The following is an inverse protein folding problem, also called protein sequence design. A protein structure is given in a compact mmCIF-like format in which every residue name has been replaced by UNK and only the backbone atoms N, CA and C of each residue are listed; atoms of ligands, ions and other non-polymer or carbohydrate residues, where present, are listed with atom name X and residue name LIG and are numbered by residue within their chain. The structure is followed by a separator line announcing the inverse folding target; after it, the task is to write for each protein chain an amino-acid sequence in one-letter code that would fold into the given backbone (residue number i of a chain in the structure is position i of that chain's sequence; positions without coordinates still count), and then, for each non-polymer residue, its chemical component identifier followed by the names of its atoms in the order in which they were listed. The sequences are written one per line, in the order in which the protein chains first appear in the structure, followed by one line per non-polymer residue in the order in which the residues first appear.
data_IF_315877190820
#
_entry.id   IF_315877190820
#
_cell.length_a   1.000
_cell.length_b   1.000
_cell.length_c   1.000
_cell.angle_alpha   90.00
_cell.angle_beta   90.00
_cell.angle_gamma   90.00
#
_symmetry.space_group_name_H-M   'P 1'
#
loop_
_entity.id
_entity.type
_entity.pdbx_description
1 polymer ?
#
# COMPACT_ATOMS: atom_id res chain seq x y z
N UNK A 1 1.87 -17.50 -3.27
CA UNK A 1 1.92 -15.91 -4.69
C UNK A 1 1.52 -15.00 -4.39
N UNK A 2 2.03 -13.95 -5.40
CA UNK A 2 2.15 -12.41 -4.80
C UNK A 2 1.12 -12.13 -6.41
N UNK A 3 0.48 -11.01 -5.63
CA UNK A 3 -0.15 -9.93 -6.00
C UNK A 3 0.55 -8.44 -6.50
N UNK A 4 0.42 -8.06 -7.95
CA UNK A 4 0.88 -6.30 -7.77
C UNK A 4 -0.45 -5.29 -7.28
N UNK A 5 1.05 -4.20 -7.39
CA UNK A 5 0.14 -3.32 -6.16
C UNK A 5 -0.89 -2.83 -7.24
N UNK A 6 -1.39 -3.15 -8.35
CA UNK A 6 -2.76 -2.57 -8.72
C UNK A 6 -3.68 -3.45 -8.96
N UNK A 7 -3.26 -4.44 -8.87
CA UNK A 7 -4.12 -5.66 -8.28
C UNK A 7 -4.77 -5.70 -6.95
N UNK A 8 -3.59 -5.59 -6.24
CA UNK A 8 -3.68 -5.25 -4.45
C UNK A 8 -4.99 -4.33 -4.60
N UNK A 9 -5.02 -2.84 -4.95
CA UNK A 9 -5.28 -1.55 -4.91
C UNK A 9 -7.01 -2.37 -5.89
N UNK A 10 -7.00 -2.87 -6.61
CA UNK A 10 -8.55 -2.76 -7.19
C UNK A 10 -9.50 -3.84 -6.27
N UNK A 11 -8.86 -4.64 -5.32
CA UNK A 11 -9.36 -5.74 -4.83
C UNK A 11 -9.52 -4.89 -3.77
N UNK A 12 -8.61 -3.80 -3.04
CA UNK A 12 -8.87 -3.08 -1.90
C UNK A 12 -10.01 -2.04 -2.23
N UNK A 13 -10.31 -1.71 -3.35
CA UNK A 13 -11.49 -0.88 -3.87
C UNK A 13 -12.93 -1.93 -4.16
N UNK A 14 -12.45 -3.09 -4.31
CA UNK A 14 -13.87 -3.89 -3.85
C UNK A 14 -14.35 -4.08 -2.17
N UNK A 15 -13.86 -3.88 -1.51
CA UNK A 15 -14.00 -3.63 -0.49
C UNK A 15 -14.03 -2.58 0.29
N UNK A 16 -14.76 -1.32 -0.46
CA UNK A 16 -14.69 -0.12 -0.30
C UNK A 16 -13.62 0.54 0.55
N UNK A 17 -12.44 0.42 0.73
CA UNK A 17 -11.07 0.32 0.82
C UNK A 17 -10.66 2.15 0.14
N UNK A 18 -10.52 3.30 0.36
CA UNK A 18 -10.34 4.64 0.00
C UNK A 18 -8.33 3.98 -0.40
N UNK A 19 -8.24 3.91 -1.54
CA UNK A 19 -7.38 3.51 -2.54
C UNK A 19 -7.59 4.91 -3.62
N UNK A 20 -6.25 5.17 -4.44
CA UNK A 20 -5.40 6.09 -5.36
C UNK A 20 -6.49 5.58 -6.67
N UNK A 21 -7.02 6.62 -6.95
CA UNK A 21 -7.58 6.24 -8.94
C UNK A 21 -6.41 5.91 -9.71
N UNK A 22 -6.37 4.91 -10.07
CA UNK A 22 -4.95 4.56 -11.32
C UNK A 22 -5.56 3.68 -12.00
N UNK A 23 -4.20 3.67 -13.25
CA UNK A 23 -4.91 2.56 -14.77
C UNK A 23 -3.55 1.92 -14.44
N UNK A 24 -3.31 0.48 -14.96
CA UNK A 24 -2.42 0.18 -14.93
C UNK A 24 -1.82 -0.38 -16.82
N UNK A 25 -1.31 0.17 -17.20
CA UNK A 25 -0.56 0.43 -18.58
C UNK A 25 0.44 -0.42 -19.04
N UNK A 26 0.68 -0.80 -20.08
CA UNK A 26 1.31 -2.01 -20.34
C UNK A 26 2.02 -1.20 -21.98
N UNK A 27 1.87 0.24 -22.60
CA UNK A 27 2.18 0.82 -23.42
C UNK A 27 2.70 1.95 -23.08
N UNK A 28 3.28 2.90 -23.51
CA UNK A 28 4.05 4.12 -23.13
C UNK A 28 2.62 5.44 -23.64
N UNK A 29 2.17 5.16 -24.37
CA UNK A 29 1.47 5.52 -25.16
C UNK A 29 0.19 5.66 -24.16
N UNK A 30 -0.48 4.71 -23.90
CA UNK A 30 -1.63 4.64 -22.82
C UNK A 30 -0.98 5.32 -21.15
N UNK A 31 0.43 5.57 -20.83
CA UNK A 31 0.51 5.79 -19.87
C UNK A 31 0.01 7.40 -19.62
N UNK A 32 0.40 8.07 -21.08
CA UNK A 32 0.27 9.43 -21.09
C UNK A 32 -1.25 9.55 -21.25
N UNK A 33 -2.20 8.69 -21.75
CA UNK A 33 -3.76 8.50 -21.57
C UNK A 33 -4.50 8.98 -20.42
N UNK A 34 -4.05 7.86 -19.46
CA UNK A 34 -4.32 7.19 -18.46
C UNK A 34 -3.81 8.77 -17.55
N UNK A 35 -2.80 9.19 -17.26
CA UNK A 35 -2.54 10.79 -16.72
C UNK A 35 -3.78 11.62 -17.37
N UNK A 36 -4.21 12.07 -18.59
CA UNK A 36 -4.86 12.86 -18.87
C UNK A 36 -6.56 12.42 -18.34
N UNK A 37 -6.47 10.89 -18.68
CA UNK A 37 -7.62 10.66 -17.95
C UNK A 37 -8.19 10.47 -16.39
N UNK A 38 -7.19 10.83 -15.81
CA UNK A 38 -7.13 10.76 -14.49
C UNK A 38 -7.42 12.69 -13.94
N UNK A 39 -6.62 12.99 -14.74
CA UNK A 39 -6.90 14.56 -14.77
C UNK A 39 -6.12 15.15 -13.75
N UNK A 40 -5.93 16.66 -13.23
CA UNK A 40 -5.12 17.37 -12.51
C UNK A 40 -3.64 17.47 -12.78
N UNK A 41 -3.19 17.53 -12.26
CA UNK A 41 -1.54 18.68 -12.37
C UNK A 41 -0.10 17.55 -12.06
N UNK A 42 -0.46 16.61 -11.71
CA UNK A 42 0.88 15.76 -11.23
C UNK A 42 0.62 14.23 -10.95
N UNK A 43 1.02 13.21 -11.05
CA UNK A 43 0.54 11.83 -11.31
C UNK A 43 1.64 11.20 -10.45
N UNK A 44 1.46 10.27 -9.63
CA UNK A 44 2.68 9.03 -9.26
C UNK A 44 2.63 7.85 -10.30
N UNK A 45 3.61 7.81 -11.23
CA UNK A 45 4.26 6.94 -11.73
C UNK A 45 4.97 5.61 -11.35
N UNK A 46 4.43 4.15 -11.13
CA UNK A 46 5.28 3.15 -10.36
C UNK A 46 5.07 2.19 -11.04
N UNK A 47 7.11 1.59 -11.60
CA UNK A 47 6.67 0.22 -12.33
C UNK A 47 6.03 -1.28 -11.25
N UNK A 48 5.79 -1.63 -12.13
CA UNK A 48 5.20 -3.25 -11.17
C UNK A 48 5.74 -3.93 -11.58
N UNK A 49 6.67 -4.22 -9.92
CA UNK A 49 7.24 -5.81 -9.69
C UNK A 49 6.48 -6.12 -8.09
N UNK A 50 7.22 -7.58 -8.05
CA UNK A 50 6.34 -8.40 -6.69
C UNK A 50 7.64 -7.84 -5.28
N UNK A 51 8.89 -7.50 -6.07
CA UNK A 51 9.86 -7.18 -4.78
C UNK A 51 9.28 -5.57 -4.55
N UNK A 52 9.92 -5.25 -3.20
CA UNK A 52 9.92 -3.80 -2.48
C UNK A 52 11.03 -2.83 -3.12
N UNK A 53 10.86 -1.43 -2.44
CA UNK A 53 12.04 -0.99 -2.65
C UNK A 53 12.15 0.03 -3.86
N UNK A 54 11.29 -0.10 -4.95
CA UNK A 54 11.17 0.12 -5.88
C UNK A 54 11.73 2.04 -6.09
N UNK A 55 11.20 2.36 -5.12
CA UNK A 55 11.68 4.35 -4.93
C UNK A 55 12.97 3.91 -4.78
N UNK A 56 13.78 3.66 -4.28
CA UNK A 56 14.83 3.83 -4.07
C UNK A 56 16.08 2.85 -5.39
N UNK A 57 15.21 2.27 -6.18
CA UNK A 57 15.92 2.00 -7.50
C UNK A 57 15.34 3.27 -9.14
N UNK A 58 14.53 4.12 -8.59
CA UNK A 58 14.17 4.99 -9.33
C UNK A 58 12.33 4.53 -10.27
N UNK A 59 12.00 3.37 -9.34
CA UNK A 59 10.96 2.49 -10.30
C UNK A 59 9.43 3.34 -9.79
N UNK A 60 9.56 4.60 -9.01
CA UNK A 60 8.79 5.22 -8.48
C UNK A 60 8.86 6.29 -8.31
N UNK A 61 8.41 7.82 -9.34
CA UNK A 61 8.21 8.60 -9.65
C UNK A 61 6.82 9.61 -9.57
N UNK A 62 7.14 10.92 -8.69
CA UNK A 62 6.40 12.09 -9.55
C UNK A 62 6.45 12.46 -10.59
N UNK A 63 5.94 13.01 -11.43
CA UNK A 63 5.08 13.19 -12.66
C UNK A 63 4.64 14.40 -12.68
N UNK A 64 5.01 15.71 -13.64
CA UNK A 64 3.77 16.72 -14.05
C UNK A 64 3.19 16.65 -15.24
N UNK A 65 3.39 16.17 -16.59
CA UNK A 65 2.93 16.22 -17.32
C UNK A 65 2.73 14.65 -17.76
N UNK A 66 1.35 14.09 -18.75
CA UNK A 66 1.52 13.22 -19.70
C UNK A 66 2.68 12.41 -20.88
N UNK A 67 3.31 13.36 -20.83
CA UNK A 67 4.43 13.66 -21.36
C UNK A 67 5.69 12.76 -20.55
N UNK A 68 5.77 12.97 -19.25
CA UNK A 68 6.69 12.33 -18.48
C UNK A 68 6.29 11.07 -17.97
N UNK A 69 4.77 11.19 -18.19
CA UNK A 69 4.21 9.56 -17.81
C UNK A 69 4.89 8.73 -18.78
N UNK A 70 4.87 8.86 -19.89
CA UNK A 70 5.39 8.69 -21.40
C UNK A 70 6.53 7.99 -20.83
N UNK A 71 7.71 9.08 -20.80
CA UNK A 71 9.26 9.09 -20.68
C UNK A 71 9.13 8.03 -19.29
N UNK A 72 8.61 7.92 -18.38
CA UNK A 72 8.86 7.36 -17.67
C UNK A 72 8.45 5.39 -18.10
N UNK A 73 7.39 5.28 -18.73
CA UNK A 73 6.57 4.12 -19.19
C UNK A 73 7.96 3.62 -20.10
N UNK A 74 8.17 4.31 -21.52
CA UNK A 74 9.46 4.12 -22.27
C UNK A 74 10.69 3.94 -21.78
N UNK A 75 10.83 4.13 -20.48
CA UNK A 75 12.05 3.97 -19.59
C UNK A 75 11.89 2.23 -19.08
N UNK A 76 11.16 2.05 -18.53
CA UNK A 76 10.55 1.00 -17.84
C UNK A 76 9.67 -0.04 -18.37
N UNK A 77 9.57 0.32 -19.41
CA UNK A 77 8.64 -1.06 -19.95
C UNK A 77 9.16 -2.22 -20.61
N UNK A 78 9.58 -3.15 -20.39
CA UNK A 78 10.46 -4.21 -21.01
C UNK A 78 12.18 -4.50 -20.36
N UNK A 79 12.08 -3.41 -19.33
CA UNK A 79 13.41 -3.31 -18.82
C UNK A 79 13.22 -4.21 -16.94
N UNK A 80 14.19 -4.23 -16.88
CA UNK A 80 14.18 -5.55 -15.36
C UNK A 80 14.04 -4.01 -14.06
N UNK A 81 13.93 -4.20 -13.42
CA UNK A 81 14.10 -3.39 -12.31
C UNK A 81 14.82 -3.91 -11.03
N UNK A 82 16.26 -3.78 -11.04
CA UNK A 82 16.75 -4.49 -9.07
C UNK A 82 16.51 -3.14 -8.27
N UNK A 83 16.31 -3.95 -7.54
CA UNK A 83 16.29 -3.33 -6.04
C UNK A 83 16.47 -4.09 -5.06
N UNK A 84 16.53 -3.72 -3.47
CA UNK A 84 17.61 -4.59 -2.45
C UNK A 84 16.96 -6.03 -2.15
N UNK A 85 15.82 -5.77 -2.94
CA UNK A 85 14.86 -6.97 -2.43
C UNK A 85 14.79 -8.53 -3.55
N UNK A 86 15.50 -8.08 -4.52
CA UNK A 86 15.68 -9.06 -5.97
C UNK A 86 16.79 -9.30 -5.99
N UNK A 87 17.45 -10.50 -6.68
CA UNK A 87 18.51 -11.08 -7.37
C UNK A 87 19.28 -9.78 -8.39
N UNK A 88 20.38 -9.92 -8.59
CA UNK A 88 21.40 -9.47 -9.32
C UNK A 88 20.70 -8.95 -10.75
N UNK A 89 19.65 -9.78 -11.34
CA UNK A 89 19.11 -9.64 -12.22
C UNK A 89 17.39 -8.40 -12.05
N UNK A 90 17.16 -8.70 -11.05
CA UNK A 90 16.15 -8.02 -11.01
C UNK A 90 14.52 -8.40 -10.89
N UNK A 91 13.56 -7.54 -11.18
CA UNK A 91 12.48 -8.46 -12.11
C UNK A 91 12.13 -7.77 -13.35
N UNK A 92 11.45 -8.39 -14.19
CA UNK A 92 10.60 -7.95 -15.25
C UNK A 92 9.50 -6.85 -15.09
N UNK A 93 9.74 -5.38 -15.99
CA UNK A 93 8.52 -4.86 -15.44
C UNK A 93 7.47 -4.92 -17.02
N UNK A 94 6.26 -5.15 -16.63
CA UNK A 94 5.96 -5.32 -17.56
C UNK A 94 4.55 -4.92 -17.96
N UNK A 95 3.91 -3.88 -16.33
CA UNK A 95 2.71 -2.56 -16.47
C UNK A 95 3.75 -1.70 -15.79
N UNK A 96 2.84 -0.54 -16.11
CA UNK A 96 3.09 0.69 -14.78
C UNK A 96 2.11 1.02 -14.85
N UNK A 97 1.88 1.37 -13.33
CA UNK A 97 0.66 2.27 -12.41
C UNK A 97 0.73 3.73 -12.82
N UNK A 98 -0.21 4.19 -12.92
CA UNK A 98 -0.31 5.54 -13.19
C UNK A 98 -1.30 5.95 -12.76
N UNK A 99 -1.39 6.57 -11.23
CA UNK A 99 -2.31 7.08 -10.10
C UNK A 99 -2.21 8.57 -9.82
N UNK A 100 -3.52 9.07 -9.27
CA UNK A 100 -3.38 10.27 -8.90
C UNK A 100 -2.39 10.53 -7.83
N UNK A 101 -1.49 11.93 -7.79
CA UNK A 101 -0.99 11.88 -6.47
C UNK A 101 -1.60 12.35 -5.07
N UNK A 102 -1.50 11.83 -4.26
CA UNK A 102 -2.04 12.62 -2.82
C UNK A 102 -0.98 12.69 -1.99
N UNK A 103 -1.38 14.16 -1.60
CA UNK A 103 -0.97 14.40 -0.18
C UNK A 103 -0.63 14.24 1.02
N UNK A 104 0.64 13.98 1.68
CA UNK A 104 0.90 13.41 2.40
C UNK A 104 1.22 13.72 4.04
N UNK A 105 0.30 13.91 4.73
CA UNK A 105 0.73 15.07 5.93
C UNK A 105 1.38 13.41 7.30
N UNK A 106 1.03 12.72 7.17
CA UNK A 106 1.64 11.83 7.66
C UNK A 106 1.76 10.27 7.03
N UNK A 107 2.55 9.19 7.27
CA UNK A 107 2.69 7.97 7.11
C UNK A 107 2.45 6.94 8.27
N UNK A 108 1.53 5.78 7.93
CA UNK A 108 1.39 5.21 8.86
C UNK A 108 1.96 3.45 8.12
N UNK A 109 2.35 2.32 8.86
CA UNK A 109 2.18 1.48 8.99
C UNK A 109 0.91 0.16 9.09
N UNK A 110 0.39 -0.61 8.19
CA UNK A 110 -0.60 -1.06 8.52
C UNK A 110 -0.58 -2.37 7.89
N UNK A 111 -0.32 -3.71 8.58
CA UNK A 111 -0.28 -5.06 7.68
C UNK A 111 -1.27 -6.38 8.77
N UNK A 112 -0.94 -7.57 7.94
CA UNK A 112 -1.55 -8.57 8.83
C UNK A 112 -0.96 -9.68 8.39
N UNK A 113 -0.64 -10.90 9.35
CA UNK A 113 0.11 -12.04 9.00
C UNK A 113 -0.79 -13.25 9.91
N UNK A 114 -0.44 -14.10 9.25
CA UNK A 114 -0.60 -15.47 9.90
C UNK A 114 0.42 -15.52 11.18
N UNK A 115 0.20 -15.13 12.03
CA UNK A 115 1.42 -15.48 13.05
C UNK A 115 1.32 -16.93 13.66
N UNK A 116 2.22 -17.83 13.00
CA UNK A 116 2.33 -19.30 13.24
C UNK A 116 2.30 -19.95 14.65
N UNK A 117 3.59 -18.79 15.86
CA UNK A 117 3.31 -18.97 17.13
C UNK A 117 2.05 -19.00 17.60
N UNK A 118 1.27 -17.80 17.87
CA UNK A 118 -0.43 -17.76 18.26
C UNK A 118 -1.27 -18.83 17.64
N UNK A 119 -0.80 -18.90 16.59
CA UNK A 119 -1.72 -19.68 15.22
C UNK A 119 -3.15 -18.83 14.88
N UNK A 120 -2.95 -17.69 14.81
CA UNK A 120 -3.59 -16.54 14.87
C UNK A 120 -3.31 -15.57 13.93
N UNK A 121 -4.58 -15.30 13.08
CA UNK A 121 -4.50 -13.73 12.50
C UNK A 121 -3.84 -12.72 13.16
N UNK A 122 -2.99 -12.12 13.05
CA UNK A 122 -2.26 -10.97 14.02
C UNK A 122 -2.33 -9.51 12.82
N UNK A 123 -2.67 -8.30 13.21
CA UNK A 123 -2.64 -7.27 12.60
C UNK A 123 -1.28 -6.53 13.15
N UNK A 124 -0.76 -5.40 12.48
CA UNK A 124 0.36 -5.17 13.02
C UNK A 124 0.02 -3.48 12.57
N UNK A 125 0.36 -2.45 13.51
CA UNK A 125 0.24 -0.92 13.13
C UNK A 125 1.58 -0.22 13.76
N UNK A 126 1.97 0.91 13.24
CA UNK A 126 2.95 1.53 13.50
C UNK A 126 2.94 2.95 13.10
N UNK A 127 3.29 3.67 13.90
CA UNK A 127 3.51 5.23 13.82
C UNK A 127 4.82 5.33 12.28
N UNK A 128 5.57 4.08 12.70
CA UNK A 128 6.38 4.07 11.35
C UNK A 128 6.19 3.69 10.09
N UNK A 129 5.20 4.58 9.26
CA UNK A 129 5.00 4.45 7.73
C UNK A 129 6.69 4.30 7.48
N UNK A 130 6.27 3.82 5.75
CA UNK A 130 7.06 4.33 4.84
C UNK A 130 8.89 3.80 4.97
N UNK A 131 8.66 3.16 5.79
CA UNK A 131 10.08 2.24 6.29
C UNK A 131 9.75 0.73 6.24
N UNK A 132 10.67 0.34 6.22
CA UNK A 132 11.04 -1.66 6.44
C UNK A 132 10.28 -1.61 8.09
N UNK A 133 9.24 -2.66 7.93
CA UNK A 133 9.03 -3.03 9.09
C UNK A 133 9.59 -4.23 10.57
N UNK A 134 10.26 -4.34 9.39
CA UNK A 134 11.08 -5.59 10.02
C UNK A 134 12.79 -4.81 10.92
N UNK A 135 12.98 -3.78 10.02
CA UNK A 135 13.85 -2.93 11.18
C UNK A 135 13.37 -2.34 12.30
N UNK A 136 11.73 -1.87 11.81
CA UNK A 136 10.81 -1.64 13.26
C UNK A 136 10.98 -2.91 14.36
N UNK A 137 10.42 -3.64 13.63
CA UNK A 137 10.76 -4.55 14.83
C UNK A 137 11.90 -5.08 15.65
N UNK A 138 13.01 -4.53 15.18
CA UNK A 138 14.85 -4.98 15.23
C UNK A 138 15.26 -4.12 16.50
N UNK A 139 14.43 -2.94 15.81
CA UNK A 139 15.37 -1.37 16.56
C UNK A 139 14.15 -0.79 17.45
N UNK A 140 13.50 -0.50 17.22
CA UNK A 140 11.74 -0.33 17.96
C UNK A 140 10.55 -1.45 18.65
N UNK A 141 11.06 -2.11 18.62
CA UNK A 141 9.74 -3.50 18.62
C UNK A 141 8.29 -3.06 19.43
N UNK A 142 8.87 -1.54 20.71
CA UNK A 142 7.76 -1.20 21.36
C UNK A 142 6.72 -0.46 20.06
N UNK A 143 7.27 0.28 18.92
CA UNK A 143 6.36 0.52 18.49
C UNK A 143 5.50 -0.33 17.36
N UNK A 144 5.63 -1.46 17.47
CA UNK A 144 4.69 -2.10 16.73
C UNK A 144 3.49 -2.61 17.64
N UNK A 145 1.92 -2.01 17.39
CA UNK A 145 0.99 -2.77 18.06
C UNK A 145 0.05 -3.56 17.52
N UNK A 146 -0.09 -4.50 18.24
CA UNK A 146 -0.78 -5.87 17.79
C UNK A 146 -1.83 -6.13 18.71
N UNK A 147 -2.81 -6.56 17.22
CA UNK A 147 -4.00 -7.00 17.67
C UNK A 147 -4.55 -8.35 17.00
N UNK A 148 -4.55 -9.59 17.59
CA UNK A 148 -4.50 -10.77 17.52
C UNK A 148 -6.11 -10.73 17.19
N UNK A 149 -6.56 -11.53 16.22
CA UNK A 149 -7.86 -11.85 15.65
C UNK A 149 -8.33 -13.49 16.39
N UNK A 150 -9.61 -13.26 17.07
CA UNK A 150 -10.06 -13.95 17.72
C UNK A 150 -11.11 -15.06 16.49
N UNK A 151 -10.86 -16.86 16.74
CA UNK A 151 -11.37 -16.90 15.12
C UNK A 151 -13.10 -17.34 15.28
N UNK A 152 -13.43 -16.92 16.82
CA UNK A 152 -14.48 -17.89 16.70
C UNK A 152 -15.32 -16.12 16.66
N UNK A 153 -14.99 -15.47 16.86
CA UNK A 153 -15.66 -13.90 16.95
C UNK A 153 -14.87 -12.93 15.24
N UNK A 154 -13.94 -13.60 14.92
CA UNK A 154 -13.11 -12.84 14.36
C UNK A 154 -13.04 -11.33 14.35
N UNK A 155 -12.44 -10.53 13.74
CA UNK A 155 -11.87 -9.00 13.92
C UNK A 155 -13.13 -8.22 14.39
N UNK A 156 -12.75 -7.70 15.57
CA UNK A 156 -13.73 -6.77 16.20
C UNK A 156 -13.81 -5.37 16.13
N UNK A 157 -14.85 -4.40 16.00
CA UNK A 157 -14.35 -2.42 16.29
C UNK A 157 -13.61 -2.39 17.08
N UNK A 158 -13.74 -3.10 18.15
CA UNK A 158 -12.99 -2.38 19.55
C UNK A 158 -11.49 -2.62 19.14
N UNK A 159 -11.45 -3.35 17.97
CA UNK A 159 -9.59 -3.74 18.38
C UNK A 159 -9.22 -2.80 17.17
N UNK A 160 -9.86 -2.23 15.96
CA UNK A 160 -9.59 -1.09 15.19
C UNK A 160 -9.49 0.18 16.21
N UNK A 161 -10.28 0.02 17.30
CA UNK A 161 -10.28 1.48 17.95
C UNK A 161 -9.12 1.49 18.55
N UNK A 162 -8.67 0.34 19.37
CA UNK A 162 -7.52 0.69 20.19
C UNK A 162 -6.30 0.70 19.67
N UNK A 163 -6.23 0.08 18.32
CA UNK A 163 -5.18 0.21 17.60
C UNK A 163 -5.25 1.95 17.08
N UNK A 164 -5.96 2.21 16.82
CA UNK A 164 -6.47 3.53 16.48
C UNK A 164 -6.08 4.80 17.48
N UNK A 165 -6.21 4.40 18.54
CA UNK A 165 -6.03 5.33 19.56
C UNK A 165 -4.46 5.51 19.86
N UNK A 166 -4.24 4.08 20.11
CA UNK A 166 -2.50 3.68 19.93
C UNK A 166 -1.61 4.66 19.12
N UNK A 167 -2.32 4.69 18.36
CA UNK A 167 -1.47 5.42 16.70
C UNK A 167 -1.50 6.91 17.03
N UNK A 168 -2.40 7.30 17.84
CA UNK A 168 -2.79 8.75 18.42
C UNK A 168 -3.66 9.38 17.11
N UNK A 169 -4.50 8.85 16.82
CA UNK A 169 -5.58 9.16 15.55
C UNK A 169 -6.56 9.83 16.08
N UNK A 170 -7.09 10.77 15.23
CA UNK A 170 -8.57 11.95 16.51
C UNK A 170 -9.31 11.86 14.95
N UNK A 171 -10.53 12.27 16.23
CA UNK A 171 -11.74 12.57 15.57
C UNK A 171 -12.30 11.27 14.17
N UNK A 172 -12.59 11.82 13.37
CA UNK A 172 -13.34 10.98 12.13
C UNK A 172 -11.92 10.45 11.79
N UNK A 173 -11.06 10.23 12.02
CA UNK A 173 -9.92 9.43 11.53
C UNK A 173 -9.73 7.67 12.17
N UNK A 174 -10.07 7.99 13.23
CA UNK A 174 -10.50 6.93 14.48
C UNK A 174 -11.99 5.80 13.45
N UNK A 175 -12.91 6.52 12.97
CA UNK A 175 -13.98 5.68 12.67
C UNK A 175 -13.37 5.10 11.02
N UNK A 176 -12.03 5.80 10.35
CA UNK A 176 -11.63 5.75 8.88
C UNK A 176 -10.82 4.57 9.26
N UNK A 177 -9.60 4.58 10.04
CA UNK A 177 -9.12 3.33 10.23
C UNK A 177 -10.43 1.88 10.97
N UNK A 178 -10.97 2.31 11.63
CA UNK A 178 -12.27 1.10 12.22
C UNK A 178 -12.85 0.26 10.93
N UNK A 179 -13.37 1.24 10.10
CA UNK A 179 -13.64 0.51 8.82
C UNK A 179 -12.31 0.16 7.74
N UNK A 180 -11.05 0.90 8.02
CA UNK A 180 -9.98 0.11 6.97
C UNK A 180 -9.91 -1.32 7.60
N UNK A 181 -9.56 -1.52 9.14
CA UNK A 181 -8.91 -2.29 9.91
C UNK A 181 -10.27 -3.72 9.40
N UNK A 182 -11.80 -3.43 9.45
CA UNK A 182 -12.39 -4.22 9.56
C UNK A 182 -12.85 -5.23 7.55
N UNK A 183 -12.43 -3.91 7.40
CA UNK A 183 -12.60 -4.50 5.52
C UNK A 183 -11.49 -5.13 5.42
N UNK A 184 -10.01 -4.75 5.47
CA UNK A 184 -8.68 -5.52 5.51
C UNK A 184 -9.11 -6.57 5.97
N UNK A 185 -9.75 -7.12 7.38
CA UNK A 185 -9.83 -8.03 8.26
C UNK A 185 -10.95 -9.35 7.44
N UNK A 186 -12.01 -8.71 7.25
CA UNK A 186 -12.80 -9.60 6.27
C UNK A 186 -12.21 -10.12 5.07
N UNK A 187 -11.41 -9.33 4.13
CA UNK A 187 -10.73 -9.51 3.36
C UNK A 187 -9.64 -11.06 3.09
N UNK A 188 -9.05 -10.41 4.20
CA UNK A 188 -7.86 -11.48 4.78
C UNK A 188 -8.48 -13.04 4.93
N UNK A 189 -9.28 -12.94 5.40
CA UNK A 189 -10.33 -14.30 5.61
C UNK A 189 -10.95 -15.00 4.32
N UNK A 190 -11.38 -14.32 3.89
CA UNK A 190 -12.55 -13.99 2.20
C UNK A 190 -11.60 -14.97 1.34
N UNK A 191 -10.51 -13.99 1.40
CA UNK A 191 -9.51 -14.17 0.05
C UNK A 191 -8.67 -15.28 0.44
N UNK A 192 -8.40 -16.18 1.87
CA UNK A 192 -7.17 -16.88 2.30
C UNK A 192 -5.82 -16.26 2.47
N UNK A 193 -5.82 -14.99 2.54
CA UNK A 193 -4.44 -14.47 2.45
C UNK A 193 -3.53 -15.11 3.52
N UNK A 194 -2.04 -14.87 2.85
CA UNK A 194 -1.20 -15.10 3.58
C UNK A 194 -0.77 -14.10 4.49
N UNK A 195 -0.40 -13.15 3.91
CA UNK A 195 0.32 -11.36 4.65
C UNK A 195 -0.66 -10.41 3.56
N UNK A 196 -1.09 -9.34 4.35
CA UNK A 196 -1.39 -8.19 3.80
C UNK A 196 -0.53 -6.70 4.37
N UNK A 197 -0.24 -6.32 3.40
CA UNK A 197 0.59 -5.09 3.71
C UNK A 197 0.61 -3.58 3.24
N UNK A 198 -0.53 -2.51 3.77
CA UNK A 198 -0.43 -1.05 3.70
C UNK A 198 0.71 -0.47 4.29
N UNK A 199 1.71 -0.13 3.14
CA UNK A 199 3.11 0.78 3.86
C UNK A 199 3.41 1.93 2.53
N UNK A 200 3.00 2.90 2.80
CA UNK A 200 2.19 3.71 3.97
C UNK A 200 0.78 3.46 4.06
N UNK A 201 0.02 3.31 4.83
CA UNK A 201 -1.47 3.84 5.10
C UNK A 201 -1.30 5.73 5.31
N UNK A 202 -1.71 6.61 4.52
CA UNK A 202 -1.29 7.71 4.53
C UNK A 202 -2.56 8.47 5.82
N UNK A 203 -2.25 9.77 6.17
CA UNK A 203 -2.89 10.35 6.42
C UNK A 203 -2.22 11.44 5.04
N UNK A 204 -3.67 12.16 4.82
CA UNK A 204 -4.00 13.17 4.11
C UNK A 204 -3.77 14.58 4.85
N UNK A 205 -3.78 15.54 3.96
CA UNK A 205 -3.68 16.78 4.43
C UNK A 205 -4.78 17.46 4.96
N UNK A 206 -5.74 17.11 4.15
CA UNK A 206 -7.56 17.25 4.87
C UNK A 206 -7.75 16.03 5.80
N UNK A 207 -7.13 15.53 6.47
CA UNK A 207 -6.81 14.94 8.04
C UNK A 207 -7.51 13.30 7.47
N UNK A 208 -7.87 12.79 6.38
CA UNK A 208 -8.09 11.62 5.72
C UNK A 208 -7.03 10.66 5.81
N UNK A 209 -7.71 9.06 6.16
CA UNK A 209 -6.76 8.06 6.12
C UNK A 209 -7.18 7.22 4.43
N UNK A 210 -5.80 7.12 4.09
CA UNK A 210 -5.78 6.33 2.62
C UNK A 210 -4.87 5.34 2.34
N UNK A 211 -5.15 4.64 1.04
CA UNK A 211 -4.20 3.23 1.09
C UNK A 211 -3.44 3.54 -0.31
#
# INVERSE_FOLDING_TARGET
MNLHEYQGKQLFAQYGLPVSKGFAVDTPEAAAEAAEKIGGDKWVVKAQVHAGGRGKAGGVKLVSSPEEAKAFAEKWLGQRLVTYQTDANGQPVTKILVETCTDIANELYLGAVVDRSSRRIVFMASTEGGVEIEKVAHETPEKILKATIDPLTGAQPYQGRDLAFKLGLQGDQIKQFVQIFMGLAKMFQEKDLALLEINPLVITDAGNLHC
#
